data_IF_917583089128
#
_entry.id   IF_917583089128
#
_cell.length_a   1.000
_cell.length_b   1.000
_cell.length_c   1.000
_cell.angle_alpha   90.00
_cell.angle_beta   90.00
_cell.angle_gamma   90.00
#
_symmetry.space_group_name_H-M   'P 1'
#
loop_
_entity.id
_entity.type
_entity.pdbx_description
1 polymer ?
#
# COMPACT_ATOMS: atom_id res chain seq x y z
N UNK A 1 31.96 -26.63 -2.83
CA UNK A 1 30.53 -26.61 -3.55
C UNK A 1 30.16 -25.14 -3.58
N UNK A 2 30.51 -24.28 -4.93
CA UNK A 2 29.80 -22.79 -4.79
C UNK A 2 28.57 -23.02 -5.31
N UNK A 3 27.57 -22.87 -4.17
CA UNK A 3 26.18 -22.85 -4.44
C UNK A 3 26.05 -21.79 -5.80
N UNK A 4 25.75 -22.29 -6.98
CA UNK A 4 25.22 -20.98 -7.69
C UNK A 4 23.68 -20.43 -7.15
N UNK A 5 23.82 -19.19 -6.44
CA UNK A 5 22.91 -18.23 -6.05
C UNK A 5 21.93 -17.80 -7.75
N UNK A 6 21.16 -18.85 -7.83
CA UNK A 6 20.08 -17.89 -8.83
C UNK A 6 19.36 -16.70 -8.70
N UNK A 7 19.36 -15.46 -8.87
CA UNK A 7 18.45 -14.66 -8.42
C UNK A 7 17.20 -14.43 -9.18
N UNK A 8 15.93 -15.32 -8.69
CA UNK A 8 14.84 -14.95 -9.15
C UNK A 8 14.60 -13.24 -9.61
N UNK A 9 14.29 -13.33 -11.02
CA UNK A 9 13.96 -11.43 -10.98
C UNK A 9 12.79 -11.74 -10.48
N UNK A 10 12.61 -10.62 -9.56
CA UNK A 10 11.13 -9.86 -9.11
C UNK A 10 10.92 -9.17 -10.24
N UNK A 11 9.33 -8.88 -9.96
CA UNK A 11 8.46 -8.38 -10.85
C UNK A 11 8.61 -7.09 -10.29
N UNK A 12 8.74 -5.59 -11.27
CA UNK A 12 8.52 -4.39 -10.54
C UNK A 12 7.78 -3.92 -9.38
N UNK A 13 6.25 -4.81 -9.65
CA UNK A 13 5.20 -4.49 -8.59
C UNK A 13 5.70 -5.27 -7.73
N UNK A 14 6.19 -6.44 -7.44
CA UNK A 14 7.00 -6.85 -6.27
C UNK A 14 7.80 -6.34 -5.37
N UNK A 15 9.24 -6.27 -6.26
CA UNK A 15 9.88 -5.05 -5.60
C UNK A 15 9.33 -4.04 -5.24
N UNK A 16 8.23 -3.02 -5.78
CA UNK A 16 8.06 -2.05 -4.50
C UNK A 16 7.11 -2.30 -3.59
N UNK A 17 6.09 -3.17 -3.27
CA UNK A 17 5.99 -4.02 -2.22
C UNK A 17 6.71 -4.24 -1.32
N UNK A 18 8.01 -5.13 -1.66
CA UNK A 18 9.09 -5.26 -0.76
C UNK A 18 9.69 -4.16 0.20
N UNK A 19 9.86 -2.85 -0.80
CA UNK A 19 10.03 -1.75 -0.36
C UNK A 19 9.53 -1.49 0.64
N UNK A 20 7.87 -1.21 0.45
CA UNK A 20 6.78 -0.17 0.95
C UNK A 20 6.26 -1.18 1.90
N UNK A 21 6.52 -2.89 1.94
CA UNK A 21 5.61 -3.73 2.82
C UNK A 21 4.74 -3.52 3.01
N UNK A 22 4.41 -4.20 4.25
CA UNK A 22 2.78 -4.58 4.91
C UNK A 22 2.08 -2.81 4.13
N UNK A 23 0.77 -3.15 3.87
CA UNK A 23 -0.24 -2.06 3.55
C UNK A 23 0.07 -0.89 2.15
N UNK A 24 0.82 -1.47 1.45
CA UNK A 24 0.99 -0.28 0.76
C UNK A 24 0.36 -0.87 -0.51
N UNK A 25 -0.28 -0.18 -0.71
CA UNK A 25 -1.01 0.09 -2.00
C UNK A 25 -0.98 1.31 -2.91
N UNK A 26 -0.11 0.94 -4.33
CA UNK A 26 -0.25 1.89 -5.61
C UNK A 26 -0.93 2.83 -6.27
N UNK A 27 -0.27 4.00 -5.86
CA UNK A 27 -1.71 4.55 -7.36
C UNK A 27 -1.26 4.27 -8.43
N UNK A 28 -1.64 3.75 -9.87
CA UNK A 28 -1.35 2.78 -10.90
C UNK A 28 -0.82 4.69 -12.07
N UNK A 29 -1.31 5.79 -11.75
CA UNK A 29 -1.20 7.02 -12.55
C UNK A 29 -0.83 7.80 -11.79
N UNK A 30 -0.41 7.66 -10.63
CA UNK A 30 0.88 8.79 -10.49
C UNK A 30 1.44 8.59 -8.77
N UNK A 31 3.02 9.00 -8.86
CA UNK A 31 3.79 8.48 -8.05
C UNK A 31 2.80 8.32 -6.32
N UNK A 32 2.35 8.13 -5.99
CA UNK A 32 1.17 8.18 -4.52
C UNK A 32 1.44 6.75 -4.22
N UNK A 33 0.50 6.12 -3.04
CA UNK A 33 0.46 5.33 -2.57
C UNK A 33 -0.57 5.13 -1.17
N UNK A 34 -1.00 4.72 -0.86
CA UNK A 34 -1.92 4.33 0.78
C UNK A 34 -0.92 3.46 1.53
N UNK A 35 -0.76 4.13 2.42
CA UNK A 35 0.48 2.97 3.32
C UNK A 35 -0.82 2.98 4.41
N UNK A 36 -1.72 2.22 4.83
CA UNK A 36 -2.11 1.42 5.78
C UNK A 36 -1.08 0.99 7.06
N UNK A 37 -1.99 0.91 7.90
CA UNK A 37 -1.78 0.66 9.58
C UNK A 37 -1.39 -1.04 9.46
N UNK A 38 -0.64 -1.58 9.86
CA UNK A 38 -0.46 -2.82 10.21
C UNK A 38 -1.33 -3.55 11.47
N UNK A 39 -2.10 -2.66 11.70
CA UNK A 39 -2.97 -2.45 12.90
C UNK A 39 -4.44 -2.12 12.60
N UNK A 40 -5.35 -2.17 12.87
CA UNK A 40 -6.74 -1.40 12.73
C UNK A 40 -7.44 -1.42 14.67
N UNK A 41 -8.14 -1.01 14.70
CA UNK A 41 -8.95 -0.75 15.79
C UNK A 41 -10.28 -1.63 15.95
N UNK A 42 -9.95 -2.70 16.65
CA UNK A 42 -11.09 -3.74 16.62
C UNK A 42 -12.56 -3.21 17.54
N UNK A 43 -12.49 -2.34 18.23
CA UNK A 43 -13.50 -2.29 18.66
C UNK A 43 -14.54 -0.92 18.09
N UNK A 44 -14.01 0.07 17.55
CA UNK A 44 -14.27 0.97 16.66
C UNK A 44 -14.29 0.59 14.92
N UNK A 45 -13.75 -0.46 15.00
CA UNK A 45 -13.62 -0.74 13.36
C UNK A 45 -12.80 -0.16 12.47
N UNK A 46 -12.24 0.79 12.91
CA UNK A 46 -11.07 1.58 12.12
C UNK A 46 -10.12 1.48 12.21
N UNK A 47 -9.69 1.27 10.71
CA UNK A 47 -8.36 1.44 10.02
C UNK A 47 -7.89 3.22 9.44
N UNK A 48 -6.63 2.93 9.96
CA UNK A 48 -5.65 4.47 9.67
C UNK A 48 -4.37 4.37 8.24
N UNK A 49 -4.99 5.11 7.11
CA UNK A 49 -4.33 5.00 6.02
C UNK A 49 -3.78 6.29 5.83
N UNK A 50 -2.20 6.44 5.57
CA UNK A 50 -1.56 7.45 5.12
C UNK A 50 -1.76 7.80 3.74
N UNK A 51 -1.56 8.64 3.07
CA UNK A 51 -1.85 9.17 1.45
C UNK A 51 -0.27 10.11 1.38
N UNK A 52 0.63 9.06 1.15
CA UNK A 52 2.10 8.98 1.14
C UNK A 52 2.50 9.71 -0.73
N UNK A 53 3.31 10.51 -1.10
CA UNK A 53 4.23 10.63 -2.24
C UNK A 53 5.18 10.80 -2.38
N UNK A 54 6.23 10.59 -3.52
CA UNK A 54 7.39 11.33 -3.23
C UNK A 54 7.43 12.74 -3.21
N UNK A 55 8.55 13.37 -2.17
CA UNK A 55 8.69 14.80 -2.63
C UNK A 55 9.97 15.02 -3.98
N UNK A 56 10.32 16.13 -3.76
CA UNK A 56 11.25 16.61 -4.93
C UNK A 56 12.83 15.74 -4.81
N UNK A 57 13.40 15.24 -3.62
CA UNK A 57 13.98 14.51 -3.40
C UNK A 57 14.35 12.57 -4.08
N UNK A 58 12.69 12.69 -3.81
CA UNK A 58 12.49 10.76 -4.71
C UNK A 58 11.95 10.35 -2.82
N UNK A 59 12.30 10.99 -1.92
CA UNK A 59 11.75 10.62 -0.68
C UNK A 59 10.45 10.23 -0.31
N UNK A 60 9.91 9.34 0.35
CA UNK A 60 8.58 9.51 0.94
C UNK A 60 8.38 10.31 1.98
N UNK A 61 7.29 11.18 1.37
CA UNK A 61 6.59 12.05 2.07
C UNK A 61 4.96 11.87 2.19
N UNK A 62 4.57 11.70 3.94
CA UNK A 62 3.16 12.20 4.29
C UNK A 62 2.58 13.20 3.42
N UNK A 63 1.58 12.85 3.14
CA UNK A 63 0.23 14.31 2.61
C UNK A 63 -0.60 14.14 3.74
N UNK A 64 -1.65 13.43 4.03
CA UNK A 64 -2.37 13.39 5.10
C UNK A 64 -2.53 11.82 5.45
N UNK A 65 -3.48 12.04 6.79
CA UNK A 65 -3.77 10.57 7.58
C UNK A 65 -5.50 10.24 7.19
N UNK A 66 -5.23 9.08 6.65
CA UNK A 66 -7.63 8.75 6.71
C UNK A 66 -7.43 8.06 7.49
N UNK A 67 -8.76 8.10 8.33
CA UNK A 67 -9.41 7.29 9.16
C UNK A 67 -10.72 6.87 8.52
N UNK A 68 -10.70 5.51 8.81
CA UNK A 68 -12.04 4.84 7.18
C UNK A 68 -12.43 3.62 8.43
N UNK A 69 -13.74 3.47 8.27
CA UNK A 69 -14.29 2.09 8.52
C UNK A 69 -14.04 0.89 7.80
N UNK A 70 -13.28 -0.05 7.94
CA UNK A 70 -13.36 -1.26 7.52
C UNK A 70 -14.47 -1.64 6.76
N UNK A 71 -15.65 -1.93 7.14
CA UNK A 71 -16.83 -2.92 6.90
C UNK A 71 -17.78 -1.64 5.15
N UNK A 72 -17.08 -0.67 5.85
CA UNK A 72 -17.81 0.71 4.38
C UNK A 72 -16.93 0.68 3.56
N UNK A 73 -15.27 0.51 3.36
CA UNK A 73 -14.40 0.53 2.76
C UNK A 73 -14.76 -0.91 1.91
N UNK A 74 -14.86 -2.27 2.76
CA UNK A 74 -14.98 -3.33 1.79
C UNK A 74 -16.56 -3.19 1.23
N UNK A 75 -18.07 -2.53 1.67
CA UNK A 75 -18.97 -2.44 1.31
C UNK A 75 -18.87 -1.98 -0.15
N UNK A 76 -18.08 -0.55 -0.12
CA UNK A 76 -18.24 -0.16 -1.47
C UNK A 76 -17.09 -0.68 -2.56
N UNK A 77 -16.24 -1.52 -2.01
CA UNK A 77 -15.21 -1.90 -3.41
C UNK A 77 -16.09 -3.02 -3.52
N UNK A 78 -16.92 -3.39 -2.90
CA UNK A 78 -17.75 -4.65 -3.33
C UNK A 78 -18.93 -4.79 -4.36
N UNK A 79 -19.11 -2.97 -4.91
CA UNK A 79 -20.26 -2.46 -5.19
C UNK A 79 -19.49 -2.16 -6.63
N UNK A 80 -18.24 -2.45 -6.97
CA UNK A 80 -17.36 -1.77 -8.03
C UNK A 80 -17.17 -3.30 -8.98
N UNK A 81 -17.79 -2.99 -10.02
CA UNK A 81 -17.78 -4.20 -11.11
C UNK A 81 -16.73 -4.44 -12.51
N UNK A 82 -16.17 -5.30 -12.54
CA UNK A 82 -15.45 -4.75 -13.98
C UNK A 82 -16.14 -4.61 -14.92
N UNK A 83 -15.99 -4.04 -15.89
CA UNK A 83 -16.59 -3.32 -17.13
C UNK A 83 -16.29 -4.58 -18.03
#
# INVERSE_FOLDING_TARGET
MKSKIIRIPVSRSEREHNIHGTGYVPCNVSDRWLQFSDTYDKELNLVFADVMTLDHNEKPKKICTLCLDINELKAELAKIKPE
#
